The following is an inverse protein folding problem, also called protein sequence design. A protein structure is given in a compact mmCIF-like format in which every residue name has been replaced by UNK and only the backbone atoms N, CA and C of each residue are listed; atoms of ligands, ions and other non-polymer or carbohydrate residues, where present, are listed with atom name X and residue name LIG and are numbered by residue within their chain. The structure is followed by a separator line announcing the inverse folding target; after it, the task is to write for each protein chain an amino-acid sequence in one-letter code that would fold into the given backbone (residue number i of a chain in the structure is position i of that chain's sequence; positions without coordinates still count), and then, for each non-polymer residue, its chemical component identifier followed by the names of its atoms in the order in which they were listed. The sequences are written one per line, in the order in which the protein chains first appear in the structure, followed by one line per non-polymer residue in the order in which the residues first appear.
data_IF_566590191120
#
_entry.id   IF_566590191120
#
_cell.length_a   1.000
_cell.length_b   1.000
_cell.length_c   1.000
_cell.angle_alpha   90.00
_cell.angle_beta   90.00
_cell.angle_gamma   90.00
#
_symmetry.space_group_name_H-M   'P 1'
#
loop_
_entity.id
_entity.type
_entity.pdbx_description
1 polymer ?
#
# COMPACT_ATOMS: atom_id res chain seq x y z
N UNK A 1 -15.30 7.88 6.45
CA UNK A 1 -15.32 6.86 7.44
C UNK A 1 -15.93 5.69 6.84
N UNK A 2 -15.56 4.31 7.18
CA UNK A 2 -16.18 3.25 6.52
C UNK A 2 -17.65 3.36 6.60
N UNK A 3 -18.66 3.50 7.21
CA UNK A 3 -19.92 3.76 6.62
C UNK A 3 -20.24 4.66 5.40
N UNK A 4 -19.49 6.05 5.37
CA UNK A 4 -19.15 6.47 4.19
C UNK A 4 -18.73 5.98 2.83
N UNK A 5 -17.79 4.67 3.35
CA UNK A 5 -17.09 3.97 2.00
C UNK A 5 -18.46 3.03 1.15
N UNK A 6 -19.14 2.62 2.05
CA UNK A 6 -20.55 1.30 2.00
C UNK A 6 -21.17 2.09 1.09
N UNK A 7 -21.81 3.19 1.43
CA UNK A 7 -22.53 3.89 0.59
C UNK A 7 -21.98 4.72 -0.73
N UNK A 8 -20.97 5.17 -0.57
CA UNK A 8 -20.24 5.52 -1.91
C UNK A 8 -20.35 4.26 -2.83
N UNK A 9 -19.89 3.25 -2.36
CA UNK A 9 -19.24 2.09 -3.10
C UNK A 9 -21.00 1.56 -3.38
N UNK A 10 -22.22 1.43 -2.92
CA UNK A 10 -23.59 1.56 -3.21
C UNK A 10 -23.65 1.98 -4.79
N UNK A 11 -23.51 3.18 -5.10
CA UNK A 11 -23.25 4.56 -6.03
C UNK A 11 -22.54 4.22 -6.78
N UNK A 12 -21.55 3.31 -7.04
CA UNK A 12 -20.54 3.17 -7.94
C UNK A 12 -20.75 2.09 -8.60
N UNK A 13 -21.34 1.26 -7.73
CA UNK A 13 -21.79 -0.60 -8.22
C UNK A 13 -22.27 -0.27 -9.43
N UNK A 14 -22.77 0.84 -10.16
CA UNK A 14 -23.55 1.27 -11.07
C UNK A 14 -22.39 1.53 -12.37
N UNK A 15 -21.53 1.78 -11.91
CA UNK A 15 -20.28 2.23 -12.78
C UNK A 15 -19.21 1.11 -12.83
N UNK A 16 -18.41 0.98 -13.92
CA UNK A 16 -17.43 0.41 -14.41
C UNK A 16 -15.94 1.07 -13.58
N UNK A 17 -15.61 -0.17 -12.53
CA UNK A 17 -14.76 0.13 -11.95
C UNK A 17 -12.99 -0.98 -12.62
N UNK A 18 -12.14 -0.86 -12.91
CA UNK A 18 -11.32 -1.84 -13.56
C UNK A 18 -10.00 -2.21 -12.28
N UNK A 19 -10.16 -0.64 -10.93
CA UNK A 19 -8.72 -0.97 -10.44
C UNK A 19 -9.11 -0.32 -9.16
N UNK A 20 -8.48 -0.25 -7.72
CA UNK A 20 -8.70 0.13 -6.82
C UNK A 20 -7.52 0.44 -6.38
N UNK A 21 -7.30 1.83 -6.32
CA UNK A 21 -5.68 2.08 -6.09
C UNK A 21 -5.96 2.96 -4.44
N UNK A 22 -5.11 1.98 -3.48
CA UNK A 22 -4.68 2.83 -2.33
C UNK A 22 -3.47 3.85 -2.32
N UNK A 23 -4.12 5.21 -1.95
CA UNK A 23 -2.84 5.94 -1.51
C UNK A 23 -2.70 5.62 -0.09
N UNK A 24 -1.38 6.10 -0.14
CA UNK A 24 -1.22 5.85 1.42
C UNK A 24 -1.37 6.62 2.41
N UNK A 25 -2.15 6.30 3.21
CA UNK A 25 -2.97 7.15 3.72
C UNK A 25 -3.99 6.62 4.51
N UNK A 26 -4.04 7.18 6.20
CA UNK A 26 -4.78 6.22 7.20
C UNK A 26 -5.98 5.93 7.17
N UNK A 27 -6.99 6.09 6.10
CA UNK A 27 -8.02 5.85 6.18
C UNK A 27 -8.27 4.14 4.73
N UNK A 28 -7.41 3.98 4.40
CA UNK A 28 -7.90 2.84 3.28
C UNK A 28 -6.59 2.02 4.14
N UNK A 29 -5.85 1.96 5.13
CA UNK A 29 -5.15 1.16 6.20
C UNK A 29 -5.63 0.75 7.09
N UNK A 30 -6.89 1.59 7.99
CA UNK A 30 -7.13 1.02 8.77
C UNK A 30 -8.27 -0.44 8.99
N UNK A 31 -8.03 -1.05 9.43
CA UNK A 31 -8.58 -2.83 9.39
C UNK A 31 -10.51 -2.63 9.32
N UNK A 32 -11.06 -1.62 9.55
CA UNK A 32 -12.98 -1.24 9.65
C UNK A 32 -13.11 -0.91 7.71
N UNK A 33 -12.29 -0.04 7.29
CA UNK A 33 -12.74 0.62 5.84
C UNK A 33 -11.63 -0.61 5.19
N UNK A 34 -10.90 -0.91 4.97
CA UNK A 34 -10.02 -1.77 4.37
C UNK A 34 -10.74 -2.85 4.14
N UNK A 35 -11.72 -3.38 5.35
CA UNK A 35 -12.74 -4.95 5.25
C UNK A 35 -13.78 -4.36 4.10
N UNK A 36 -14.75 -3.06 4.30
CA UNK A 36 -15.49 -2.41 3.26
C UNK A 36 -14.96 -2.64 1.72
N UNK A 37 -13.59 -1.59 1.58
CA UNK A 37 -13.05 -2.03 0.32
C UNK A 37 -12.81 -3.03 0.24
N UNK A 38 -12.40 -4.37 0.45
CA UNK A 38 -11.72 -5.69 -0.22
C UNK A 38 -13.07 -6.28 -0.46
N UNK A 39 -13.87 -6.39 1.04
CA UNK A 39 -15.47 -7.24 0.50
C UNK A 39 -15.93 -6.41 -1.07
N UNK A 40 -15.90 -4.85 -1.42
CA UNK A 40 -16.48 -4.76 -2.45
C UNK A 40 -15.96 -5.27 -3.99
N UNK A 41 -14.60 -5.04 -3.80
CA UNK A 41 -13.28 -5.19 -4.47
C UNK A 41 -13.36 -7.14 -4.97
N UNK A 42 -14.22 -7.85 -3.72
CA UNK A 42 -13.71 -8.95 -4.35
C UNK A 42 -15.32 -9.74 -4.97
N UNK A 43 -15.83 -9.04 -4.54
CA UNK A 43 -18.00 -8.94 -5.15
C UNK A 43 -17.97 -8.38 -6.35
N UNK A 44 -16.97 -7.93 -7.31
CA UNK A 44 -16.95 -7.18 -8.18
C UNK A 44 -15.62 -7.46 -9.36
N UNK A 45 -15.15 -8.62 -8.63
CA UNK A 45 -13.31 -9.45 -8.71
C UNK A 45 -12.38 -7.86 -9.49
N UNK A 46 -12.80 -6.53 -8.66
CA UNK A 46 -11.66 -6.02 -8.83
C UNK A 46 -10.05 -5.93 -8.72
N UNK A 47 -9.39 -5.45 -8.79
CA UNK A 47 -7.88 -6.02 -8.36
C UNK A 47 -7.83 -4.62 -7.27
N UNK A 48 -7.30 -4.90 -6.55
CA UNK A 48 -6.61 -3.70 -5.37
C UNK A 48 -5.08 -3.72 -5.01
N UNK A 49 -4.60 -2.67 -4.77
CA UNK A 49 -3.27 -2.37 -4.56
C UNK A 49 -2.93 -0.75 -4.50
N UNK A 50 -1.29 -0.53 -4.01
CA UNK A 50 -1.39 0.82 -3.45
C UNK A 50 -0.24 0.86 -1.78
N UNK A 51 -0.81 0.18 -1.39
CA UNK A 51 -0.47 -0.66 -0.10
C UNK A 51 -0.88 -1.91 0.07
N UNK A 52 0.46 -2.82 0.81
CA UNK A 52 0.27 -4.01 1.15
C UNK A 52 -0.65 -4.12 2.55
N UNK A 53 -1.72 -4.49 2.22
CA UNK A 53 -2.84 -5.14 3.17
C UNK A 53 -3.31 -6.09 2.99
N UNK A 54 -3.55 -6.87 4.34
CA UNK A 54 -4.25 -8.37 4.43
C UNK A 54 -4.84 -8.29 5.49
N UNK A 55 -6.52 -8.45 5.08
CA UNK A 55 -7.83 -8.38 6.46
C UNK A 55 -8.47 -9.86 6.18
N UNK A 56 -8.78 -10.54 7.16
CA UNK A 56 -9.41 -11.83 6.59
C UNK A 56 -9.16 -12.24 5.38
N UNK A 57 -9.64 -12.72 4.22
CA UNK A 57 -9.94 -13.23 3.35
C UNK A 57 -9.17 -12.06 2.31
N UNK A 58 -9.27 -10.83 2.33
CA UNK A 58 -8.98 -10.05 1.36
C UNK A 58 -8.01 -8.93 1.81
N UNK A 59 -6.92 -9.67 0.39
CA UNK A 59 -5.80 -8.75 -0.08
C UNK A 59 -5.14 -8.11 -0.67
N UNK A 60 -4.28 -7.33 -0.56
CA UNK A 60 -3.96 -6.44 -1.77
C UNK A 60 -2.86 -6.94 -2.81
N UNK A 61 -3.17 -6.77 -4.02
CA UNK A 61 -1.84 -7.48 -5.20
C UNK A 61 -0.47 -6.74 -4.88
N UNK A 62 -0.42 -6.13 -4.71
CA UNK A 62 1.12 -5.12 -4.47
C UNK A 62 0.68 -3.92 -3.85
N UNK A 63 1.98 -3.56 -3.05
CA UNK A 63 2.26 -2.15 -2.49
C UNK A 63 3.69 -1.61 -3.05
N UNK A 64 3.60 -0.11 -3.08
CA UNK A 64 4.88 0.74 -3.10
C UNK A 64 4.65 1.66 -1.65
N UNK A 65 5.45 1.25 -1.50
CA UNK A 65 5.91 1.89 0.07
C UNK A 65 6.78 2.46 0.46
N UNK A 66 7.21 2.54 1.85
CA UNK A 66 8.33 2.72 1.94
C UNK A 66 8.76 1.38 3.32
N UNK A 67 10.41 1.11 3.54
CA UNK A 67 10.68 0.17 4.48
C UNK A 67 10.88 0.89 6.13
N UNK A 68 9.53 0.97 6.92
CA UNK A 68 10.39 1.39 8.54
C UNK A 68 11.16 1.81 8.94
N UNK A 69 11.60 0.97 9.20
CA UNK A 69 13.13 0.00 9.74
C UNK A 69 14.05 0.86 9.11
N UNK A 70 14.33 1.06 7.93
CA UNK A 70 15.06 1.93 7.40
C UNK A 70 15.03 3.20 7.09
N UNK A 71 14.05 3.39 7.13
CA UNK A 71 13.73 4.97 6.94
C UNK A 71 13.67 5.63 8.31
N UNK A 72 13.45 5.05 9.78
CA UNK A 72 14.22 4.68 10.79
C UNK A 72 15.69 4.96 11.11
N UNK A 73 16.33 4.15 10.58
CA UNK A 73 17.64 4.27 10.56
C UNK A 73 18.00 5.39 10.05
N UNK A 74 17.60 6.30 8.92
CA UNK A 74 17.87 7.17 8.09
C UNK A 74 17.45 8.47 9.26
N UNK A 75 16.32 7.84 9.84
CA UNK A 75 15.92 9.21 10.97
C UNK A 75 17.18 9.21 11.77
N UNK A 76 17.50 8.02 12.00
CA UNK A 76 18.46 8.42 13.56
C UNK A 76 19.68 9.30 13.03
N UNK A 77 20.41 8.85 12.12
CA UNK A 77 21.45 9.72 11.46
C UNK A 77 21.23 11.13 11.24
N UNK A 78 19.96 11.77 10.87
CA UNK A 78 19.75 12.93 10.91
C UNK A 78 19.55 13.43 12.57
N UNK A 79 18.84 12.98 13.39
CA UNK A 79 19.17 13.26 14.73
C UNK A 79 19.96 13.24 15.24
N UNK A 80 21.17 12.47 15.32
CA UNK A 80 23.06 12.28 15.92
C UNK A 80 23.65 13.53 14.68
N UNK A 81 23.06 14.34 13.90
CA UNK A 81 23.71 15.37 13.93
C UNK A 81 23.53 16.65 14.25
N UNK A 82 21.84 16.56 14.61
CA UNK A 82 21.43 17.66 15.10
C UNK A 82 21.87 17.75 16.62
N UNK A 83 22.25 16.47 17.46
CA UNK A 83 22.27 15.98 18.68
C UNK A 83 23.78 16.58 18.93
N UNK A 84 24.30 16.66 17.51
CA UNK A 84 26.11 16.71 17.41
C UNK A 84 26.31 18.42 17.63
N UNK A 85 25.01 19.24 17.84
CA UNK A 85 25.54 20.72 17.23
C UNK A 85 24.68 21.02 15.71
N UNK A 86 24.50 20.00 14.69
CA UNK A 86 24.27 21.16 13.36
C UNK A 86 22.74 21.31 13.48
N UNK A 87 22.35 22.96 12.73
CA UNK A 87 21.09 23.35 12.54
C UNK A 87 20.58 22.39 11.95
N UNK A 88 19.23 22.27 12.79
CA UNK A 88 18.04 21.38 11.92
C UNK A 88 18.16 21.60 10.70
N UNK A 89 17.68 23.45 10.37
CA UNK A 89 17.19 23.90 9.20
C UNK A 89 18.40 23.69 7.96
N UNK A 90 19.79 23.32 7.94
CA UNK A 90 20.79 23.12 7.46
C UNK A 90 20.95 22.05 6.95
N UNK A 91 20.18 20.93 7.69
CA UNK A 91 19.91 19.55 7.08
C UNK A 91 19.07 18.98 6.03
N UNK A 92 19.47 18.83 4.48
CA UNK A 92 19.02 17.84 3.11
C UNK A 92 17.65 16.97 3.91
N UNK A 93 16.33 17.87 3.38
CA UNK A 93 15.64 16.40 3.63
C UNK A 93 15.88 14.92 2.99
N UNK A 94 15.52 13.84 3.86
CA UNK A 94 15.87 12.72 2.93
C UNK A 94 14.83 11.71 2.76
N UNK A 95 14.29 11.56 1.19
CA UNK A 95 13.18 11.03 0.87
C UNK A 95 13.99 8.83 0.70
N UNK A 96 13.04 7.72 1.49
CA UNK A 96 13.11 7.22 1.97
C UNK A 96 12.93 6.19 0.03
N UNK A 97 13.64 4.96 0.18
CA UNK A 97 13.37 4.54 -1.15
C UNK A 97 12.24 3.35 -1.07
N UNK A 98 11.55 3.73 -2.04
CA UNK A 98 10.68 2.58 -2.73
C UNK A 98 10.86 1.49 -2.08
N UNK A 99 9.61 0.97 -1.51
CA UNK A 99 9.53 -0.78 -1.31
C UNK A 99 8.63 -1.06 -2.13
N UNK A 100 8.77 -1.86 -2.71
CA UNK A 100 7.91 -2.67 -3.85
C UNK A 100 7.30 -4.28 -3.20
N UNK A 101 5.96 -4.59 -2.62
CA UNK A 101 5.62 -5.55 -2.59
C UNK A 101 4.79 -5.75 -3.65
N UNK A 102 5.07 -7.61 -3.84
CA UNK A 102 3.51 -8.03 -4.87
C UNK A 102 3.22 -9.35 -4.25
N UNK A 103 2.21 -9.45 -4.14
CA UNK A 103 1.24 -10.39 -3.74
C UNK A 103 0.88 -11.75 -5.11
N UNK A 104 1.92 -12.26 -5.28
CA UNK A 104 1.93 -12.93 -6.40
C UNK A 104 0.79 -14.04 -6.21
N UNK A 105 0.22 -14.75 -4.79
CA UNK A 105 -0.55 -15.66 -4.46
C UNK A 105 -1.81 -15.02 -5.06
N UNK A 106 -2.12 -13.46 -5.03
CA UNK A 106 -3.58 -13.35 -5.22
C UNK A 106 -3.74 -12.77 -6.14
N UNK A 107 -2.71 -11.92 -7.12
CA UNK A 107 -2.56 -11.65 -8.73
C UNK A 107 -3.10 -13.47 -9.50
N UNK A 108 -2.36 -14.34 -9.13
CA UNK A 108 -2.57 -15.61 -9.54
C UNK A 108 -4.32 -15.98 -9.28
N UNK A 109 -4.79 -15.95 -7.76
CA UNK A 109 -6.02 -16.62 -7.50
C UNK A 109 -7.01 -15.71 -8.29
N UNK A 110 -6.43 -14.21 -8.68
CA UNK A 110 -7.36 -13.55 -9.61
C UNK A 110 -7.54 -13.49 -11.00
N UNK A 111 -6.46 -14.71 -11.05
CA UNK A 111 -6.09 -14.48 -13.00
C UNK A 111 -5.18 -13.68 -13.39
N UNK A 112 -4.65 -12.67 -12.66
CA UNK A 112 -3.53 -11.65 -13.20
C UNK A 112 -2.17 -12.20 -13.18
N UNK A 113 -1.19 -11.96 -14.80
CA UNK A 113 -0.01 -12.24 -14.68
C UNK A 113 0.71 -10.98 -14.43
N UNK A 114 1.50 -11.28 -13.43
CA UNK A 114 2.57 -10.74 -13.11
C UNK A 114 3.38 -10.55 -13.60
N UNK A 115 4.12 -9.46 -14.69
CA UNK A 115 5.57 -9.31 -15.68
C UNK A 115 6.81 -10.23 -15.17
N UNK A 116 7.95 -10.78 -15.57
CA UNK A 116 9.00 -11.13 -14.56
C UNK A 116 9.86 -9.91 -14.49
N UNK A 117 9.77 -8.55 -15.58
CA UNK A 117 10.45 -7.78 -15.17
C UNK A 117 9.86 -6.31 -13.90
N UNK A 118 9.06 -7.03 -13.20
CA UNK A 118 8.11 -6.65 -12.02
C UNK A 118 8.56 -7.07 -11.23
N UNK A 119 8.46 -8.49 -11.12
CA UNK A 119 9.30 -9.71 -10.04
C UNK A 119 10.30 -9.05 -9.78
N UNK A 120 10.99 -9.13 -10.71
CA UNK A 120 12.90 -8.52 -10.14
C UNK A 120 13.23 -7.34 -10.18
N UNK A 121 11.91 -6.20 -10.09
CA UNK A 121 12.18 -5.07 -9.33
C UNK A 121 11.39 -5.07 -7.83
N UNK A 122 11.00 -5.83 -7.68
CA UNK A 122 10.16 -6.07 -6.35
C UNK A 122 11.16 -6.17 -5.25
N UNK A 123 11.04 -5.28 -3.99
CA UNK A 123 11.64 -5.64 -2.56
C UNK A 123 11.17 -7.18 -2.01
N UNK A 124 10.08 -7.42 -2.30
CA UNK A 124 9.25 -9.01 -1.76
C UNK A 124 8.25 -9.58 -2.81
N UNK A 125 8.38 -10.45 -2.60
CA UNK A 125 7.27 -11.42 -3.61
C UNK A 125 6.43 -12.63 -2.42
N UNK A 126 5.07 -12.16 -2.14
CA UNK A 126 4.35 -12.95 -1.22
C UNK A 126 4.16 -13.90 -2.31
N UNK A 127 3.74 -15.53 -1.71
CA UNK A 127 3.71 -16.50 -2.09
C UNK A 127 2.46 -17.52 -1.55
#
# INVERSE_FOLDING_TARGET
DAAELEQKFDQLSKSRIDAILFLAEPLTVVPEAFRVIGKFAAENKIPVGGAIVSIENYTSLFGVNIDPVNTGKQAARLAAKILKGTAAGTIPVLSSESYIQINYKAATAMGIAVPEGLLSRSNEIIR
#
